data_IF_845164741995
#
_entry.id   IF_845164741995
#
_cell.length_a   1.000
_cell.length_b   1.000
_cell.length_c   1.000
_cell.angle_alpha   90.00
_cell.angle_beta   90.00
_cell.angle_gamma   90.00
#
_symmetry.space_group_name_H-M   'P 1'
#
loop_
_entity.id
_entity.type
_entity.pdbx_description
1 polymer ?
#
# COMPACT_ATOMS: atom_id res chain seq x y z
N UNK A 1 -7.22 23.18 -2.77
CA UNK A 1 -6.49 22.57 -2.84
C UNK A 1 -6.34 21.03 -3.49
N UNK A 2 -5.73 20.62 -4.65
CA UNK A 2 -5.87 18.51 -4.84
C UNK A 2 -5.34 18.30 -3.89
N UNK A 3 -5.68 17.68 -3.33
CA UNK A 3 -5.37 16.27 -2.14
C UNK A 3 -3.48 15.62 -2.31
N UNK A 4 -3.34 15.82 -3.38
CA UNK A 4 -1.66 15.69 -4.00
C UNK A 4 -0.89 16.30 -3.91
N UNK A 5 -1.13 17.73 -3.54
CA UNK A 5 -0.46 19.20 -3.09
C UNK A 5 -0.57 18.99 -1.64
N UNK A 6 -1.57 18.69 -1.29
CA UNK A 6 -1.49 19.11 0.47
C UNK A 6 -0.89 17.85 1.05
N UNK A 7 -0.37 16.68 0.48
CA UNK A 7 0.30 15.19 1.02
C UNK A 7 1.48 15.64 0.55
N UNK A 8 2.04 16.04 -0.53
CA UNK A 8 3.31 16.49 -1.10
C UNK A 8 4.19 17.42 -0.18
N UNK A 9 2.92 18.55 0.51
CA UNK A 9 3.44 19.47 1.88
C UNK A 9 3.36 18.57 3.14
N UNK A 10 2.62 17.38 3.35
CA UNK A 10 2.95 16.89 5.04
C UNK A 10 4.11 15.82 4.50
N UNK A 11 4.43 15.41 3.19
CA UNK A 11 5.39 14.12 3.48
C UNK A 11 7.29 15.05 3.86
N UNK A 12 7.43 16.24 3.74
CA UNK A 12 8.78 17.03 4.06
C UNK A 12 8.49 16.47 5.48
N UNK A 13 7.43 17.10 6.26
CA UNK A 13 7.05 17.51 7.70
C UNK A 13 7.08 16.15 8.13
N UNK A 14 7.00 15.11 7.93
CA UNK A 14 6.75 13.54 8.30
C UNK A 14 8.10 12.88 8.01
N UNK A 15 9.24 13.29 6.78
CA UNK A 15 10.67 12.99 7.00
C UNK A 15 11.19 13.40 8.25
N UNK A 16 10.98 15.49 8.50
CA UNK A 16 11.67 15.58 9.46
C UNK A 16 11.56 15.10 10.53
N UNK A 17 10.07 14.78 11.28
CA UNK A 17 9.54 14.40 12.11
C UNK A 17 10.13 12.66 12.57
N UNK A 18 10.37 11.93 11.96
CA UNK A 18 11.18 10.72 11.21
C UNK A 18 12.97 10.65 11.45
N UNK A 19 12.91 11.43 11.32
CA UNK A 19 14.41 11.95 11.44
C UNK A 19 14.83 12.11 12.69
N UNK A 20 13.92 13.07 13.22
CA UNK A 20 13.77 13.63 14.84
C UNK A 20 13.87 12.44 15.61
N UNK A 21 12.84 11.29 15.51
CA UNK A 21 12.48 10.42 16.29
C UNK A 21 13.54 9.66 16.44
N UNK A 22 14.29 9.26 14.87
CA UNK A 22 15.42 8.35 15.29
C UNK A 22 16.57 8.56 15.63
N UNK A 23 17.24 9.67 15.17
CA UNK A 23 18.28 10.46 15.26
C UNK A 23 19.10 10.80 16.53
N UNK A 24 17.71 11.09 17.22
CA UNK A 24 18.01 11.80 18.84
C UNK A 24 16.93 10.72 19.72
N UNK A 25 16.44 10.05 19.74
CA UNK A 25 15.80 8.70 20.27
C UNK A 25 16.00 7.44 19.88
N UNK A 26 16.12 7.09 18.60
CA UNK A 26 16.81 5.41 17.85
C UNK A 26 15.21 5.30 17.70
N UNK A 27 14.36 6.00 18.01
CA UNK A 27 12.99 5.85 17.88
C UNK A 27 12.54 5.35 16.16
N UNK A 28 11.96 4.28 15.92
CA UNK A 28 11.77 4.11 14.09
C UNK A 28 10.44 3.69 13.95
N UNK A 29 9.55 4.89 13.21
CA UNK A 29 7.91 4.96 13.12
C UNK A 29 7.86 4.98 11.67
N UNK A 30 6.90 4.26 11.41
CA UNK A 30 6.04 4.34 9.88
C UNK A 30 4.76 4.54 10.38
N UNK A 31 4.35 5.17 9.09
CA UNK A 31 2.71 6.00 9.46
C UNK A 31 2.03 5.15 8.74
N UNK A 32 2.20 4.65 7.60
CA UNK A 32 1.46 3.64 6.89
C UNK A 32 2.36 2.63 6.25
N UNK A 33 1.71 1.07 6.05
CA UNK A 33 2.56 0.21 5.54
C UNK A 33 1.16 -0.61 4.82
N UNK A 34 1.29 -0.63 3.35
CA UNK A 34 0.47 -1.30 2.66
C UNK A 34 1.38 -3.15 3.02
N UNK A 35 0.57 -4.22 2.72
CA UNK A 35 0.13 -5.49 2.70
C UNK A 35 -0.50 -5.81 1.20
N UNK A 36 0.38 -5.73 0.28
CA UNK A 36 -0.91 -6.79 -0.84
C UNK A 36 -1.05 -8.38 -0.47
N UNK A 37 -2.07 -8.64 -0.43
CA UNK A 37 -1.92 -10.34 -0.07
C UNK A 37 -1.90 -11.23 -0.89
N UNK A 38 -2.87 -10.58 -1.87
CA UNK A 38 -2.77 -11.57 -3.30
C UNK A 38 -3.08 -10.74 -4.68
N UNK A 39 -2.36 -11.23 -5.60
CA UNK A 39 -2.56 -9.98 -7.21
C UNK A 39 -3.92 -10.54 -7.68
N UNK A 40 -4.83 -11.21 -7.06
CA UNK A 40 -6.33 -11.81 -7.97
C UNK A 40 -7.02 -11.04 -7.48
N UNK A 41 -7.74 -10.19 -8.89
CA UNK A 41 -8.58 -9.38 -8.52
C UNK A 41 -9.77 -9.79 -9.50
N UNK A 42 -10.96 -9.56 -8.68
CA UNK A 42 -12.24 -9.79 -10.10
C UNK A 42 -12.96 -8.37 -10.80
N UNK A 43 -11.70 -7.42 -10.72
CA UNK A 43 -11.96 -5.90 -11.61
C UNK A 43 -10.48 -5.85 -11.79
N UNK A 44 -10.50 -5.38 -13.40
CA UNK A 44 -9.77 -5.04 -14.20
C UNK A 44 -9.21 -3.35 -14.81
N UNK A 45 -9.07 -2.78 -13.51
CA UNK A 45 -8.95 -1.12 -13.51
C UNK A 45 -7.75 -0.87 -14.06
N UNK A 46 -8.12 -0.64 -15.62
CA UNK A 46 -6.65 0.24 -16.19
C UNK A 46 -5.98 0.55 -15.79
N UNK A 47 -5.82 1.54 -14.60
CA UNK A 47 -5.03 2.87 -13.81
C UNK A 47 -4.78 1.96 -12.59
N UNK A 48 -4.57 0.69 -12.54
CA UNK A 48 -4.47 -0.08 -10.88
C UNK A 48 -3.21 0.31 -10.54
N UNK A 49 -2.86 1.04 -9.12
CA UNK A 49 -1.67 1.87 -8.57
C UNK A 49 -0.70 0.19 -8.26
N UNK A 50 -1.20 -0.89 -7.74
CA UNK A 50 -1.29 -2.20 -8.17
C UNK A 50 -0.33 -3.01 -9.22
N UNK A 51 -0.94 -2.58 -10.41
CA UNK A 51 -0.68 -3.09 -11.94
C UNK A 51 -1.83 -4.62 -11.58
N UNK A 52 -2.68 -4.89 -11.04
CA UNK A 52 -3.07 -6.11 -10.49
C UNK A 52 -3.24 -6.99 -12.34
N UNK A 53 -4.00 -5.85 -12.85
CA UNK A 53 -4.81 -6.35 -14.32
C UNK A 53 -3.31 -6.90 -15.75
N UNK A 54 -2.34 -6.69 -14.81
CA UNK A 54 -1.27 -6.82 -16.21
C UNK A 54 -0.32 -8.17 -15.50
N UNK A 55 -0.78 -8.67 -14.41
CA UNK A 55 0.07 -10.02 -14.22
C UNK A 55 -0.58 -11.10 -15.11
N UNK A 56 0.05 -11.48 -15.78
CA UNK A 56 -0.58 -12.90 -16.53
C UNK A 56 -0.78 -13.75 -15.82
N UNK A 57 -0.55 -14.30 -14.54
CA UNK A 57 -0.26 -15.04 -13.63
C UNK A 57 -0.64 -14.90 -12.01
N UNK A 58 -1.73 -14.42 -11.66
CA UNK A 58 -2.06 -13.71 -10.75
C UNK A 58 -1.58 -14.60 -9.41
N UNK A 59 -1.09 -14.57 -8.66
CA UNK A 59 -0.96 -15.41 -7.53
C UNK A 59 -1.45 -15.19 -6.04
N UNK A 60 -2.10 -15.87 -5.09
CA UNK A 60 -2.07 -15.80 -3.89
C UNK A 60 -0.54 -15.57 -3.28
N UNK A 61 -0.17 -15.35 -2.39
CA UNK A 61 1.44 -14.94 -1.88
C UNK A 61 0.65 -15.93 -0.49
N UNK A 62 2.14 -17.08 -0.36
CA UNK A 62 2.04 -17.98 1.12
C UNK A 62 1.89 -17.19 1.98
N UNK A 63 1.15 -17.98 2.80
CA UNK A 63 0.77 -17.41 4.15
C UNK A 63 2.23 -16.92 5.31
N UNK A 64 3.81 -18.61 5.23
CA UNK A 64 3.95 -18.68 5.90
C UNK A 64 5.45 -17.68 5.84
N UNK A 65 5.13 -17.25 4.47
CA UNK A 65 6.36 -16.19 4.05
C UNK A 65 5.87 -14.59 4.62
N UNK A 66 4.22 -14.48 4.46
CA UNK A 66 4.12 -13.16 4.83
C UNK A 66 3.54 -13.61 6.29
N UNK A 67 3.67 -13.88 6.76
CA UNK A 67 3.74 -13.68 8.50
C UNK A 67 5.19 -13.62 8.78
N UNK A 68 6.61 -14.14 8.42
CA UNK A 68 7.86 -14.09 8.62
C UNK A 68 8.11 -12.93 7.83
N UNK A 69 7.76 -12.47 7.39
CA UNK A 69 7.77 -10.80 6.68
C UNK A 69 7.94 -10.35 7.49
N UNK A 70 6.12 -10.19 8.01
CA UNK A 70 5.36 -9.29 8.85
C UNK A 70 6.00 -9.00 10.23
N UNK A 71 6.64 -10.05 10.66
CA UNK A 71 7.60 -10.55 12.32
C UNK A 71 8.91 -9.53 11.89
N UNK A 72 9.69 -9.73 10.81
CA UNK A 72 10.91 -9.06 10.44
C UNK A 72 10.39 -7.76 10.17
N UNK A 73 9.43 -6.91 10.13
CA UNK A 73 9.09 -5.56 9.82
C UNK A 73 8.90 -5.24 11.36
N UNK A 74 8.22 -5.72 12.17
CA UNK A 74 7.66 -5.72 13.30
C UNK A 74 8.60 -5.69 14.38
N UNK A 75 9.40 -6.43 14.33
CA UNK A 75 10.75 -6.72 14.72
C UNK A 75 11.36 -5.41 14.59
N UNK A 76 11.86 -4.80 13.57
CA UNK A 76 12.51 -3.90 12.66
C UNK A 76 12.01 -2.43 13.17
N UNK A 77 10.26 -1.92 13.55
CA UNK A 77 9.99 -0.88 14.16
C UNK A 77 9.84 -0.76 15.25
N UNK A 78 9.58 0.83 15.91
CA UNK A 78 8.31 0.80 16.50
C UNK A 78 7.31 1.01 17.03
N UNK A 79 6.98 1.66 16.24
CA UNK A 79 5.21 1.64 15.79
C UNK A 79 5.22 1.99 14.11
N UNK A 80 4.32 1.65 14.11
CA UNK A 80 2.95 1.52 12.75
C UNK A 80 1.87 2.01 12.94
N UNK A 81 1.51 3.31 12.30
CA UNK A 81 0.40 4.29 12.79
C UNK A 81 -0.94 3.05 11.68
N UNK A 82 -0.52 3.03 10.65
CA UNK A 82 -1.74 2.28 9.76
C UNK A 82 -0.97 1.28 9.19
N UNK A 83 -1.85 -0.29 9.45
CA UNK A 83 -1.00 -1.67 8.59
C UNK A 83 -2.23 -1.55 7.74
N UNK A 84 -1.80 -1.85 6.45
CA UNK A 84 -3.06 -1.49 5.63
C UNK A 84 -3.19 -3.18 4.78
N UNK A 85 -4.11 -4.19 5.11
CA UNK A 85 -4.14 -5.35 4.74
C UNK A 85 -5.17 -4.97 3.11
N UNK A 86 -4.88 -5.10 1.98
CA UNK A 86 -5.12 -4.97 0.50
C UNK A 86 -4.69 -6.16 -0.34
N UNK A 87 -5.06 -6.11 -1.38
CA UNK A 87 -4.71 -6.93 -2.68
C UNK A 87 -4.64 -6.62 -4.10
N UNK A 88 -5.06 -7.47 -4.67
CA UNK A 88 -5.99 -7.35 -5.92
C UNK A 88 -7.44 -7.36 -5.42
N UNK A 89 -8.24 -8.28 -4.94
CA UNK A 89 -9.17 -8.28 -3.82
C UNK A 89 -8.83 -9.00 -2.45
N UNK A 90 -8.40 -8.24 -1.30
CA UNK A 90 -8.29 -9.69 -0.13
C UNK A 90 -9.25 -10.70 -0.16
N UNK A 91 -10.82 -10.10 -0.17
CA UNK A 91 -11.73 -10.91 0.18
C UNK A 91 -11.60 -12.21 -0.60
N UNK A 92 -10.65 -12.33 -1.68
CA UNK A 92 -10.71 -13.52 -2.27
C UNK A 92 -9.77 -14.28 -2.07
N UNK A 93 -8.65 -13.97 -1.19
CA UNK A 93 -7.68 -14.89 -0.32
C UNK A 93 -7.78 -15.11 0.55
N UNK A 94 -7.04 -16.82 0.99
CA UNK A 94 -8.43 -17.73 1.88
C UNK A 94 -7.71 -17.82 2.91
N UNK A 95 -6.72 -17.58 3.05
CA UNK A 95 -5.73 -16.90 4.31
C UNK A 95 -5.82 -15.41 5.21
N UNK A 96 -7.09 -14.90 4.49
CA UNK A 96 -7.20 -13.29 4.54
C UNK A 96 -7.28 -13.32 6.70
N UNK A 97 -7.85 -13.87 6.63
CA UNK A 97 -8.20 -13.84 8.64
C UNK A 97 -6.43 -13.85 9.76
N UNK A 98 -5.64 -15.36 8.83
CA UNK A 98 -4.76 -15.48 9.60
C UNK A 98 -3.62 -14.13 9.70
N UNK A 99 -3.60 -13.27 8.54
CA UNK A 99 -2.62 -12.41 8.29
C UNK A 99 -3.43 -11.12 9.05
N UNK A 100 -4.41 -11.14 9.27
CA UNK A 100 -5.45 -9.52 9.77
C UNK A 100 -5.03 -10.34 11.32
N UNK A 101 -5.20 -10.87 11.66
CA UNK A 101 -5.14 -11.87 13.01
C UNK A 101 -3.55 -11.18 13.60
N UNK A 102 -3.05 -11.74 12.68
CA UNK A 102 -1.25 -11.41 13.09
C UNK A 102 -0.83 -9.64 13.44
N UNK A 103 -1.59 -9.11 11.99
CA UNK A 103 -1.85 -7.59 12.55
C UNK A 103 -2.19 -6.92 13.69
N UNK A 104 -3.50 -7.56 14.33
CA UNK A 104 -4.24 -6.73 15.13
C UNK A 104 -2.74 -7.54 16.60
N UNK A 105 -2.69 -8.56 16.57
CA UNK A 105 -2.07 -8.83 17.83
C UNK A 105 -0.46 -7.93 17.86
N UNK A 106 0.07 -7.70 17.27
CA UNK A 106 1.15 -6.68 17.34
C UNK A 106 0.84 -5.39 17.83
N UNK A 107 1.17 -5.47 18.79
CA UNK A 107 1.00 -3.89 20.06
C UNK A 107 1.74 -2.99 19.40
N UNK A 108 2.77 -3.04 18.35
CA UNK A 108 3.38 -2.07 17.62
C UNK A 108 2.23 -1.49 16.29
N UNK A 109 1.10 -1.77 16.16
CA UNK A 109 0.23 -1.66 15.17
C UNK A 109 -0.74 -0.85 15.53
N UNK A 110 -1.04 0.49 15.66
CA UNK A 110 -2.05 0.95 16.22
C UNK A 110 -3.40 0.73 15.33
N UNK A 111 -3.62 0.75 13.93
CA UNK A 111 -4.85 0.65 13.51
C UNK A 111 -4.93 -0.45 12.35
N UNK A 112 -5.30 -1.56 12.43
CA UNK A 112 -5.13 -2.17 10.78
C UNK A 112 -6.26 -1.99 10.11
N UNK A 113 -5.62 -2.09 9.03
CA UNK A 113 -7.00 -1.66 7.65
C UNK A 113 -7.71 -2.33 6.74
N UNK A 114 -8.32 -2.92 6.09
CA UNK A 114 -8.52 -3.42 5.13
C UNK A 114 -9.26 -3.20 3.86
N UNK A 115 -8.38 -2.93 3.11
CA UNK A 115 -9.32 -2.21 1.69
C UNK A 115 -10.01 -3.15 0.64
N UNK A 116 -11.10 -2.66 0.43
CA UNK A 116 -11.97 -3.95 -0.45
C UNK A 116 -12.31 -2.50 -1.18
N UNK A 117 -12.31 -3.55 -2.95
CA UNK A 117 -13.50 -2.90 -4.26
C UNK A 117 -15.04 -2.85 -3.58
N UNK A 118 -15.12 -3.89 -2.30
CA UNK A 118 -16.84 -3.88 -2.14
C UNK A 118 -17.58 -4.86 -3.16
N UNK A 119 -16.75 -6.02 -4.19
CA UNK A 119 -17.52 -6.45 -4.72
C UNK A 119 -17.57 -8.29 -3.83
N UNK A 120 -17.51 -8.41 -3.26
CA UNK A 120 -16.75 -9.25 -2.26
C UNK A 120 -17.28 -9.72 -0.83
N UNK A 121 -18.76 -10.32 -0.41
CA UNK A 121 -18.62 -10.11 0.80
C UNK A 121 -17.80 -10.62 1.81
N UNK A 122 -17.55 -9.98 3.05
CA UNK A 122 -16.81 -11.32 4.24
C UNK A 122 -17.61 -12.62 4.40
N UNK A 123 -16.44 -13.52 4.12
CA UNK A 123 -17.02 -15.25 4.73
C UNK A 123 -17.26 -15.01 6.55
N UNK A 124 -18.05 -15.91 6.73
CA UNK A 124 -19.01 -16.13 8.18
C UNK A 124 -17.08 -16.21 9.16
N UNK A 125 -16.22 -16.97 8.75
CA UNK A 125 -14.94 -17.62 9.54
C UNK A 125 -14.13 -16.32 9.81
N UNK A 126 -14.41 -15.17 9.00
CA UNK A 126 -13.70 -14.06 9.49
C UNK A 126 -14.13 -12.77 10.11
N UNK A 127 -15.65 -13.11 10.12
CA UNK A 127 -16.50 -11.94 11.34
C UNK A 127 -16.11 -11.55 12.34
N UNK A 128 -16.03 -12.16 13.35
CA UNK A 128 -15.45 -12.26 14.88
C UNK A 128 -14.11 -11.22 14.88
N UNK A 129 -13.20 -11.88 13.71
CA UNK A 129 -11.78 -11.39 13.91
C UNK A 129 -12.31 -9.77 13.27
N UNK A 130 -13.10 -8.92 12.56
CA UNK A 130 -13.54 -7.93 12.11
C UNK A 130 -13.79 -7.06 12.86
N UNK A 131 -14.56 -7.76 13.94
CA UNK A 131 -15.15 -6.97 15.18
C UNK A 131 -14.09 -6.28 16.15
N UNK A 132 -12.44 -6.68 16.05
CA UNK A 132 -11.70 -5.85 16.66
C UNK A 132 -11.53 -4.42 16.38
N UNK A 133 -11.35 -3.69 17.62
CA UNK A 133 -11.75 -2.14 17.91
C UNK A 133 -10.33 -1.47 17.05
N UNK A 134 -9.43 -2.02 16.96
CA UNK A 134 -8.21 -2.02 16.11
C UNK A 134 -8.19 -1.81 14.46
N UNK A 135 -9.52 -2.74 13.83
CA UNK A 135 -9.67 -2.97 12.76
C UNK A 135 -10.61 -2.05 12.09
N UNK A 136 -10.65 -1.20 11.05
CA UNK A 136 -10.89 -0.46 9.83
C UNK A 136 -11.26 -1.38 8.46
N UNK A 137 -12.69 -1.74 8.08
CA UNK A 137 -13.33 -1.95 6.90
C UNK A 137 -13.49 -0.81 5.79
N UNK A 138 -12.27 -0.33 4.84
CA UNK A 138 -12.35 0.64 3.91
C UNK A 138 -13.03 0.06 2.55
N UNK A 139 -14.27 0.76 2.29
CA UNK A 139 -14.64 0.17 1.07
C UNK A 139 -14.48 1.53 0.04
N UNK A 140 -13.72 0.45 -0.96
CA UNK A 140 -14.03 1.67 -2.18
C UNK A 140 -15.16 1.71 -2.83
N UNK A 141 -15.84 2.78 -3.02
CA UNK A 141 -16.76 3.06 -4.07
C UNK A 141 -16.31 3.40 -5.25
N UNK A 142 -17.02 2.31 -6.39
CA UNK A 142 -16.79 2.42 -7.77
C UNK A 142 -18.10 2.30 -8.55
N UNK A 143 -19.15 2.47 -7.58
CA UNK A 143 -20.30 2.76 -8.00
C UNK A 143 -20.64 1.30 -8.66
N UNK A 144 -21.75 1.16 -9.00
CA UNK A 144 -22.04 0.11 -9.56
C UNK A 144 -21.21 -1.46 -10.07
N UNK A 145 -19.91 -0.87 -9.88
CA UNK A 145 -19.41 -2.10 -9.71
C UNK A 145 -18.58 -2.83 -8.39
N UNK A 146 -18.87 -1.83 -7.21
CA UNK A 146 -18.75 -2.20 -6.18
C UNK A 146 -20.35 -2.69 -5.22
N UNK A 147 -20.52 -3.52 -6.45
CA UNK A 147 -22.00 -4.43 -6.27
C UNK A 147 -22.40 -5.06 -5.00
N UNK A 148 -21.66 -4.97 -4.28
CA UNK A 148 -22.23 -5.41 -2.85
C UNK A 148 -21.53 -4.33 -1.40
N UNK A 149 -21.44 -3.14 -1.85
CA UNK A 149 -20.70 -2.21 -0.99
C UNK A 149 -21.78 -1.71 0.03
N UNK A 150 -23.18 -1.87 -0.01
CA UNK A 150 -24.39 -1.79 0.95
C UNK A 150 -24.53 -2.74 1.78
N UNK A 151 -24.11 -3.74 0.94
CA UNK A 151 -24.25 -5.13 1.85
C UNK A 151 -23.18 -5.37 2.91
N UNK A 152 -22.05 -4.93 2.14
CA UNK A 152 -21.11 -5.34 3.08
C UNK A 152 -20.62 -4.27 4.66
N UNK A 153 -21.33 -2.71 4.40
CA UNK A 153 -21.66 -1.49 4.75
C UNK A 153 -23.02 -2.66 6.35
N UNK A 154 -23.65 -2.56 5.86
CA UNK A 154 -25.09 -3.44 5.84
C UNK A 154 -24.72 -4.70 7.35
N UNK A 155 -23.73 -5.71 6.57
CA UNK A 155 -23.40 -6.43 7.42
C UNK A 155 -22.19 -5.69 9.07
N UNK A 156 -21.66 -4.71 8.60
CA UNK A 156 -20.86 -4.35 9.18
C UNK A 156 -21.76 -3.59 10.35
N UNK A 157 -22.63 -2.68 10.14
CA UNK A 157 -23.81 -2.35 11.36
C UNK A 157 -24.46 -3.66 12.06
N UNK A 158 -24.89 -4.68 11.78
CA UNK A 158 -25.05 -5.74 12.00
C UNK A 158 -24.26 -6.32 13.38
N UNK A 159 -22.79 -6.45 13.37
CA UNK A 159 -21.93 -7.10 13.90
C UNK A 159 -21.03 -6.23 14.46
N UNK A 160 -21.27 -4.78 14.67
CA UNK A 160 -20.51 -3.39 15.05
C UNK A 160 -19.13 -3.85 14.97
N UNK A 161 -18.95 -3.82 13.09
CA UNK A 161 -17.71 -3.60 12.59
C UNK A 161 -17.41 -2.49 12.37
N UNK A 162 -16.24 -1.89 12.19
CA UNK A 162 -15.67 -0.38 12.13
C UNK A 162 -15.64 -0.56 10.26
N UNK A 163 -16.70 -0.42 10.01
CA UNK A 163 -16.76 0.23 8.54
C UNK A 163 -16.46 1.53 7.46
N UNK A 164 -16.05 1.99 6.61
CA UNK A 164 -16.19 3.53 6.35
C UNK A 164 -15.87 2.99 4.73
N UNK A 165 -16.65 3.93 4.01
CA UNK A 165 -17.18 3.87 2.97
C UNK A 165 -16.37 5.33 1.93
N UNK A 166 -15.17 4.96 1.18
CA UNK A 166 -14.69 6.39 0.36
C UNK A 166 -15.06 6.42 -0.80
N UNK A 167 -15.77 7.25 -1.29
CA UNK A 167 -16.51 7.78 -2.64
C UNK A 167 -15.53 8.03 -3.65
N UNK A 168 -16.30 7.87 -4.61
CA UNK A 168 -15.61 8.44 -6.34
C UNK A 168 -15.18 9.72 -5.91
N UNK A 169 -15.96 11.10 -5.63
CA UNK A 169 -15.78 12.19 -5.16
C UNK A 169 -14.49 12.89 -4.44
N UNK A 170 -14.30 12.04 -3.85
CA UNK A 170 -12.56 12.42 -3.52
C UNK A 170 -11.63 12.39 -4.50
N UNK A 171 -11.70 13.62 -5.89
CA UNK A 171 -11.05 13.85 -6.86
C UNK A 171 -9.82 13.37 -6.95
N UNK A 172 -9.16 12.29 -7.05
CA UNK A 172 -8.05 12.05 -7.22
C UNK A 172 -7.40 10.63 -7.66
N UNK A 173 -8.55 10.61 -8.25
CA UNK A 173 -8.25 8.91 -9.68
C UNK A 173 -7.06 9.76 -10.71
N UNK A 174 -6.04 9.04 -10.72
CA UNK A 174 -4.94 9.54 -11.67
C UNK A 174 -4.33 8.33 -12.42
N UNK A 175 -4.10 8.93 -13.50
CA UNK A 175 -2.55 8.03 -14.23
C UNK A 175 -1.78 8.25 -14.02
N UNK A 176 -1.16 6.95 -13.14
CA UNK A 176 0.40 7.07 -13.25
C UNK A 176 1.21 6.77 -14.29
N UNK A 177 0.65 6.97 -15.26
CA UNK A 177 1.26 6.41 -16.46
C UNK A 177 1.97 4.66 -16.68
N UNK A 178 2.26 4.81 -18.15
CA UNK A 178 2.93 3.54 -18.30
C UNK A 178 4.54 3.25 -17.51
N UNK A 179 4.77 1.99 -18.00
CA UNK A 179 6.24 1.52 -17.12
C UNK A 179 7.44 2.25 -18.47
N UNK A 180 7.27 3.09 -19.30
CA UNK A 180 8.52 3.44 -20.17
C UNK A 180 9.30 4.18 -19.75
N UNK A 181 11.00 3.88 -19.52
CA UNK A 181 11.63 5.01 -19.06
C UNK A 181 11.71 5.91 -19.23
N UNK A 182 11.60 7.59 -18.97
CA UNK A 182 11.02 8.63 -18.88
C UNK A 182 12.65 9.10 -19.29
N UNK A 183 13.80 9.16 -18.96
CA UNK A 183 15.68 9.34 -19.11
C UNK A 183 15.13 10.77 -18.00
N UNK A 184 14.73 11.02 -17.31
CA UNK A 184 14.83 11.84 -16.02
C UNK A 184 16.11 12.48 -15.21
N UNK A 185 16.70 13.32 -15.50
CA UNK A 185 18.28 13.55 -14.48
C UNK A 185 17.75 13.79 -13.03
N UNK A 186 18.60 13.72 -12.61
CA UNK A 186 18.98 13.81 -10.80
C UNK A 186 17.63 14.87 -10.30
N UNK A 187 17.82 16.00 -10.89
CA UNK A 187 16.78 16.87 -10.48
C UNK A 187 15.21 16.76 -10.38
N UNK A 188 15.13 16.28 -11.57
CA UNK A 188 13.95 16.09 -12.52
C UNK A 188 13.48 14.86 -11.50
N UNK A 189 13.81 13.83 -11.54
CA UNK A 189 13.42 12.61 -9.80
C UNK A 189 13.28 13.58 -8.96
N UNK A 190 13.89 14.20 -8.27
CA UNK A 190 14.06 14.71 -7.21
C UNK A 190 12.55 15.88 -7.02
N UNK A 191 12.96 16.56 -7.84
CA UNK A 191 11.08 17.67 -8.27
C UNK A 191 9.98 16.74 -8.71
N UNK A 192 10.00 15.29 -9.09
CA UNK A 192 9.09 14.54 -9.27
C UNK A 192 8.08 13.95 -8.10
N UNK A 193 9.60 13.49 -6.93
CA UNK A 193 9.60 12.86 -5.90
C UNK A 193 9.23 13.66 -4.62
N UNK A 194 9.65 15.41 -4.75
CA UNK A 194 8.59 16.33 -3.59
C UNK A 194 7.17 16.53 -4.31
N UNK A 195 7.04 16.23 -5.38
CA UNK A 195 5.59 16.44 -5.77
C UNK A 195 4.28 15.06 -5.69
N UNK A 196 5.93 14.17 -5.23
CA UNK A 196 4.66 12.64 -5.02
C UNK A 196 4.76 12.52 -3.50
N UNK A 197 3.24 12.41 -2.96
CA UNK A 197 2.79 12.92 -1.40
C UNK A 197 2.72 11.85 -0.80
N UNK A 198 2.83 10.36 -1.53
CA UNK A 198 2.66 9.39 -0.73
C UNK A 198 3.64 8.87 0.97
N UNK A 199 2.74 8.97 1.42
CA UNK A 199 3.65 8.43 3.20
C UNK A 199 3.27 7.41 2.57
N UNK A 200 3.39 6.43 2.29
CA UNK A 200 3.07 5.00 2.35
C UNK A 200 4.36 4.16 1.93
N UNK A 201 4.47 2.54 2.65
CA UNK A 201 5.89 1.65 2.42
C UNK A 201 4.88 0.59 2.11
N UNK A 202 5.42 -0.27 0.74
CA UNK A 202 4.55 -1.56 0.26
C UNK A 202 5.25 -2.87 0.78
N UNK A 203 4.95 -3.52 2.18
CA UNK A 203 5.89 -4.50 1.96
C UNK A 203 5.13 -6.02 1.27
N UNK A 204 5.76 -6.08 0.09
CA UNK A 204 5.57 -7.22 -1.20
C UNK A 204 6.84 -8.27 -1.13
N UNK A 205 6.52 -9.27 -0.78
CA UNK A 205 7.44 -10.48 -1.67
C UNK A 205 8.68 -10.45 -1.04
N UNK A 206 8.69 -10.22 0.52
CA UNK A 206 9.87 -9.98 1.49
C UNK A 206 10.74 -8.73 1.42
N UNK A 207 10.34 -7.99 0.70
CA UNK A 207 10.63 -7.03 0.10
C UNK A 207 10.05 -5.54 0.35
N UNK A 208 10.60 -4.82 1.02
CA UNK A 208 9.56 -2.62 2.26
C UNK A 208 9.97 -2.12 0.67
N UNK A 209 9.12 -1.65 0.02
CA UNK A 209 9.20 -0.58 -0.88
C UNK A 209 8.80 0.83 -0.56
N UNK A 210 9.36 1.77 -1.28
CA UNK A 210 8.53 3.13 -0.81
C UNK A 210 7.62 3.08 -1.34
N UNK A 211 6.91 2.69 -2.60
CA UNK A 211 5.60 2.94 -3.33
C UNK A 211 5.42 1.30 -4.06
N UNK A 212 3.96 1.38 -3.86
CA UNK A 212 3.17 0.38 -4.93
C UNK A 212 3.85 0.29 -6.36
N UNK A 213 4.04 1.50 -6.68
CA UNK A 213 4.56 1.63 -8.29
C UNK A 213 6.78 0.55 -8.33
N UNK A 214 6.98 1.23 -7.06
CA UNK A 214 8.32 0.44 -6.91
C UNK A 214 8.28 -0.78 -6.78
N UNK A 215 7.05 -1.31 -5.89
CA UNK A 215 6.84 -2.89 -5.64
C UNK A 215 6.87 -3.67 -6.52
N UNK A 216 5.77 -3.25 -7.72
CA UNK A 216 5.25 -4.16 -8.46
C UNK A 216 5.27 -4.13 -9.81
N UNK A 217 6.19 -2.75 -10.06
CA UNK A 217 6.77 -2.01 -11.66
C UNK A 217 7.82 -2.98 -11.71
N UNK A 218 8.58 -3.49 -10.80
CA UNK A 218 10.00 -4.19 -10.92
C UNK A 218 9.53 -5.53 -10.87
N UNK A 219 8.49 -6.18 -10.78
CA UNK A 219 7.99 -7.37 -11.67
C UNK A 219 7.40 -7.14 -13.18
N UNK A 220 7.40 -5.76 -13.54
CA UNK A 220 6.88 -5.58 -14.99
C UNK A 220 7.56 -5.28 -15.55
N UNK A 221 9.11 -4.57 -15.64
CA UNK A 221 10.28 -4.75 -16.30
C UNK A 221 10.78 -3.11 -15.62
N UNK A 222 10.75 -2.50 -15.01
CA UNK A 222 11.10 -1.43 -13.84
C UNK A 222 12.66 -2.08 -13.26
N UNK A 223 13.93 -1.61 -13.79
CA UNK A 223 14.89 -2.23 -12.64
C UNK A 223 15.11 -2.33 -11.46
N UNK A 224 15.06 -3.34 -10.75
CA UNK A 224 15.70 -3.88 -9.12
C UNK A 224 16.44 -3.49 -8.55
N UNK A 225 16.45 -2.32 -8.12
CA UNK A 225 17.65 -1.20 -7.83
C UNK A 225 18.23 -2.03 -6.25
N UNK A 226 18.93 -2.14 -5.78
CA UNK A 226 19.29 -2.70 -4.62
C UNK A 226 19.44 -0.97 -3.95
N UNK A 227 19.14 -0.86 -2.66
CA UNK A 227 18.70 0.14 -1.41
C UNK A 227 17.37 1.25 -1.81
N UNK A 228 16.60 0.70 -3.19
CA UNK A 228 15.23 1.15 -3.58
C UNK A 228 14.21 0.38 -2.77
N UNK A 229 14.54 -0.78 -1.74
CA UNK A 229 13.73 -1.20 -0.40
C UNK A 229 14.44 -2.03 0.50
N UNK A 230 14.18 -2.90 1.58
CA UNK A 230 14.73 -3.03 2.42
C UNK A 230 14.28 -4.71 2.45
N UNK A 231 15.27 -5.22 2.16
CA UNK A 231 15.30 -6.99 2.24
C UNK A 231 15.08 -7.51 2.97
N UNK A 232 13.62 -8.27 3.42
CA UNK A 232 13.40 -9.00 4.46
C UNK A 232 13.67 -10.90 4.25
N UNK A 233 13.99 -10.99 3.14
CA UNK A 233 14.22 -12.27 2.38
C UNK A 233 15.47 -12.91 3.11
N UNK A 234 16.85 -11.94 3.21
CA UNK A 234 18.07 -11.98 3.83
C UNK A 234 18.55 -12.00 5.02
N UNK A 235 19.11 -12.78 6.02
CA UNK A 235 19.37 -12.99 6.99
C UNK A 235 20.36 -11.53 7.75
N UNK A 236 19.82 -10.61 8.12
CA UNK A 236 20.63 -9.53 8.63
C UNK A 236 19.96 -9.41 9.88
N UNK A 237 20.90 -8.13 10.55
CA UNK A 237 21.03 -8.17 11.82
C UNK A 237 19.79 -6.94 12.30
N UNK A 238 18.71 -6.83 13.48
CA UNK A 238 17.14 -5.99 13.39
C UNK A 238 18.30 -4.13 13.30
N UNK A 239 19.71 -4.24 13.88
CA UNK A 239 20.36 -2.93 13.62
C UNK A 239 20.67 -2.20 12.13
N UNK A 240 20.93 -3.40 11.22
CA UNK A 240 21.21 -3.47 9.77
C UNK A 240 19.78 -2.96 9.19
N UNK A 241 18.66 -3.51 9.61
CA UNK A 241 17.18 -3.37 8.97
C UNK A 241 16.79 -2.75 8.89
N UNK A 242 17.23 -1.58 10.41
CA UNK A 242 16.81 -0.19 10.93
C UNK A 242 16.74 0.67 10.57
N UNK A 243 18.25 0.68 10.46
CA UNK A 243 19.09 1.90 9.66
C UNK A 243 18.25 1.81 7.76
N UNK A 244 18.52 0.42 7.28
CA UNK A 244 17.89 0.83 5.64
C UNK A 244 16.38 1.12 5.90
N UNK A 245 15.49 0.83 6.60
CA UNK A 245 13.92 1.15 6.72
C UNK A 245 14.18 2.87 7.21
N UNK A 246 14.87 3.41 8.04
CA UNK A 246 15.68 4.78 8.03
C UNK A 246 15.43 5.36 6.69
N UNK A 247 16.80 4.93 6.16
CA UNK A 247 17.48 5.40 5.01
C UNK A 247 16.18 5.34 3.74
N UNK A 248 15.53 4.59 3.61
CA UNK A 248 14.39 4.48 2.68
C UNK A 248 13.28 5.62 2.89
N UNK A 249 12.92 6.13 4.43
CA UNK A 249 12.35 6.86 4.38
C UNK A 249 13.20 8.47 4.32
N UNK A 250 14.18 8.19 4.31
CA UNK A 250 15.21 9.66 3.66
C UNK A 250 15.54 9.72 2.20
N UNK A 251 14.91 9.07 1.59
CA UNK A 251 15.29 9.11 0.16
C UNK A 251 14.44 10.25 -0.78
N UNK A 252 15.05 10.95 -1.67
CA UNK A 252 14.71 12.18 -1.98
C UNK A 252 13.98 12.05 -3.43
N UNK A 253 14.23 10.78 -3.90
CA UNK A 253 13.92 10.13 -5.26
C UNK A 253 14.11 8.68 -5.31
N UNK A 254 13.66 7.83 -5.98
CA UNK A 254 13.64 6.44 -6.34
C UNK A 254 13.83 6.29 -8.03
N UNK A 255 14.74 4.83 -8.33
CA UNK A 255 14.54 4.76 -9.78
C UNK A 255 12.86 4.54 -10.50
N UNK A 256 12.13 3.73 -9.63
CA UNK A 256 10.93 3.67 -10.19
C UNK A 256 10.47 5.20 -10.08
N UNK A 257 11.02 6.12 -9.83
CA UNK A 257 9.87 7.93 -10.41
C UNK A 257 10.54 7.97 -12.13
N UNK A 258 11.35 7.33 -12.36
CA UNK A 258 11.57 7.37 -14.30
C UNK A 258 10.76 6.67 -14.74
N UNK A 259 9.62 6.03 -14.16
CA UNK A 259 8.69 5.11 -14.86
C UNK A 259 7.57 5.59 -14.21
N UNK A 260 7.02 6.83 -13.65
CA UNK A 260 5.51 7.15 -13.15
C UNK A 260 5.55 8.42 -13.81
N UNK A 261 4.32 9.35 -13.35
CA UNK A 261 4.18 10.59 -13.79
C UNK A 261 3.04 11.55 -12.44
N UNK A 262 2.91 10.88 -11.43
CA UNK A 262 1.90 10.89 -10.52
C UNK A 262 2.73 12.35 -10.03
N UNK A 263 3.92 12.69 -9.72
CA UNK A 263 4.74 14.05 -9.30
C UNK A 263 5.10 14.97 -9.96
N UNK A 264 4.57 14.81 -11.65
CA UNK A 264 4.94 15.52 -12.77
C UNK A 264 3.69 16.57 -13.67
N UNK A 265 3.89 17.39 -14.09
CA UNK A 265 2.87 18.17 -15.24
C UNK A 265 2.18 17.08 -16.10
N UNK A 266 2.31 15.73 -15.85
CA UNK A 266 1.64 14.91 -16.92
C UNK A 266 0.77 14.01 -16.19
N UNK A 267 0.36 14.62 -14.83
CA UNK A 267 -0.62 14.61 -13.73
C UNK A 267 -2.30 13.97 -15.22
N UNK A 268 -2.41 13.31 -15.28
CA UNK A 268 -3.97 13.09 -15.88
C UNK A 268 -4.77 12.98 -14.64
N UNK A 269 -6.16 13.30 -14.28
CA UNK A 269 -6.90 12.63 -13.62
C UNK A 269 -8.04 12.01 -14.63
N UNK A 270 -8.69 10.83 -13.94
CA UNK A 270 -9.03 9.66 -14.77
C UNK A 270 -10.32 9.44 -14.22
N UNK A 271 -11.26 8.81 -14.52
CA UNK A 271 -12.78 8.13 -13.82
C UNK A 271 -12.38 7.41 -12.70
N UNK A 272 -13.50 7.02 -12.02
CA UNK A 272 -12.66 6.11 -10.98
C UNK A 272 -12.99 4.63 -11.86
N UNK A 273 -11.74 3.72 -11.51
CA UNK A 273 -12.05 2.31 -11.64
C UNK A 273 -12.62 1.75 -13.09
N UNK A 274 -12.10 2.96 -14.39
CA UNK A 274 -11.93 2.55 -15.75
C UNK A 274 -11.34 1.20 -15.70
N UNK A 275 -12.07 -0.15 -16.37
CA UNK A 275 -12.34 -1.24 -16.74
C UNK A 275 -11.40 -0.91 -17.65
N UNK A 276 -10.25 -2.35 -18.07
CA UNK A 276 -10.40 -2.69 -19.50
C UNK A 276 -10.93 -3.93 -20.05
N UNK A 277 -11.29 -3.29 -21.23
CA UNK A 277 -11.81 -4.08 -22.43
C UNK A 277 -12.17 -5.29 -23.16
N UNK A 278 -10.52 -5.97 -22.67
CA UNK A 278 -9.80 -6.88 -23.00
C UNK A 278 -9.15 -8.12 -22.05
N UNK A 279 -9.36 -9.47 -22.15
CA UNK A 279 -8.95 -10.03 -21.61
C UNK A 279 -7.16 -10.57 -21.94
#
# INVERSE_FOLDING_TARGET
MKRVALRARLFPIYQFFCKILYKIFGYLYLYHVELPVTQKCNLRCKHCVFMMPYFEKPVDFELDKTLKYMDRLFDSVDAIQIFRILGGEPFLYSNLKEVVQHAIDCPKVRTVEIVTNGTIIPKQDILETLQNPKLIIQISDYGELSRNRDSIKELCNQNGINCIVRGSDEKNWFDPGDLHFRGRNKNELRRQFRHCGEICRNLHDGKLYFCPRAAFGTKLGIPDVEGDYVDFTKERSRKEIRKEIYELNQRKYLVACNYCDEGTEDYVPIPVAEQLKTK
#
